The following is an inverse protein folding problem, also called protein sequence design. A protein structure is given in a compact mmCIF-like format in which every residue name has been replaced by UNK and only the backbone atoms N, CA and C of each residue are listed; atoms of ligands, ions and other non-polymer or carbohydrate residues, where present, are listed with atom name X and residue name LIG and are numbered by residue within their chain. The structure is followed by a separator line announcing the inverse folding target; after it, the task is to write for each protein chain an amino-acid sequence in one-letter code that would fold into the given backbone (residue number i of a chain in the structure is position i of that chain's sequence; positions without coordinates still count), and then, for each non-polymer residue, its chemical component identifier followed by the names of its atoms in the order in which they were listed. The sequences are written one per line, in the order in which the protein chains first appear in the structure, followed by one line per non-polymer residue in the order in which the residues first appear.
data_IF_098391172286
#
_entry.id   IF_098391172286
#
_cell.length_a   1.000
_cell.length_b   1.000
_cell.length_c   1.000
_cell.angle_alpha   90.00
_cell.angle_beta   90.00
_cell.angle_gamma   90.00
#
_symmetry.space_group_name_H-M   'P 1'
#
loop_
_entity.id
_entity.type
_entity.pdbx_description
1 polymer ?
#
# COMPACT_ATOMS: atom_id res chain seq x y z
N UNK A 1 6.48 -24.22 7.08
CA UNK A 1 5.38 -23.27 6.87
C UNK A 1 6.11 -22.78 5.65
N UNK A 2 5.29 -23.20 4.20
CA UNK A 2 5.96 -22.06 3.03
C UNK A 2 4.72 -20.72 2.95
N UNK A 3 5.97 -19.72 2.91
CA UNK A 3 5.33 -18.36 2.42
C UNK A 3 5.55 -17.97 1.27
N UNK A 4 4.22 -17.54 0.65
CA UNK A 4 3.94 -17.03 -0.53
C UNK A 4 4.16 -16.00 -0.72
N UNK A 5 5.47 -16.22 -1.65
CA UNK A 5 6.21 -15.02 -1.97
C UNK A 5 6.33 -14.87 -3.82
N UNK A 6 6.27 -13.84 -4.30
CA UNK A 6 6.39 -13.34 -5.13
C UNK A 6 7.36 -12.65 -6.21
N UNK A 7 8.07 -12.50 -7.34
CA UNK A 7 8.90 -11.26 -7.82
C UNK A 7 7.76 -9.83 -7.84
N UNK A 8 8.41 -8.87 -7.84
CA UNK A 8 7.83 -7.25 -7.75
C UNK A 8 6.75 -7.30 -8.56
N UNK A 9 5.82 -6.98 -8.50
CA UNK A 9 4.64 -6.80 -8.79
C UNK A 9 4.36 -5.51 -9.36
N UNK A 10 4.73 -4.55 -10.59
CA UNK A 10 4.05 -3.34 -10.76
C UNK A 10 2.63 -3.05 -10.50
N UNK A 11 1.05 -3.71 -10.21
CA UNK A 11 -0.05 -3.62 -9.83
C UNK A 11 0.07 -3.79 -8.10
N UNK A 12 1.28 -3.84 -7.25
CA UNK A 12 1.34 -3.43 -6.12
C UNK A 12 0.72 -2.15 -6.11
N UNK A 13 1.30 -1.21 -6.78
CA UNK A 13 1.31 0.18 -6.80
C UNK A 13 -0.04 0.90 -7.22
N UNK A 14 -0.58 0.14 -8.41
CA UNK A 14 -1.56 0.92 -9.00
C UNK A 14 -2.55 0.24 -7.77
N UNK A 15 -2.41 -0.83 -7.39
CA UNK A 15 -3.60 -1.34 -6.30
C UNK A 15 -3.34 -0.46 -5.21
N UNK A 16 -2.60 0.10 -4.27
CA UNK A 16 -2.12 1.13 -3.40
C UNK A 16 -2.88 2.51 -3.66
N UNK A 17 -2.49 3.21 -4.81
CA UNK A 17 -2.90 4.32 -6.00
C UNK A 17 -4.06 4.32 -5.67
N UNK A 18 -5.07 3.35 -5.94
CA UNK A 18 -6.64 3.20 -5.78
C UNK A 18 -7.12 3.04 -3.94
N UNK A 19 -6.52 2.33 -3.86
CA UNK A 19 -6.75 2.49 -1.82
C UNK A 19 -6.63 3.46 -1.51
N UNK A 20 -5.51 4.56 -1.79
CA UNK A 20 -5.34 5.70 -1.35
C UNK A 20 -6.24 6.77 -1.71
N UNK A 21 -7.03 6.81 -3.12
CA UNK A 21 -7.58 7.57 -4.08
C UNK A 21 -8.97 7.21 -2.87
N UNK A 22 -9.73 6.02 -2.54
CA UNK A 22 -10.76 6.06 -1.64
C UNK A 22 -10.15 6.39 -0.26
N UNK A 23 -9.87 5.93 0.09
CA UNK A 23 -8.94 6.63 2.04
C UNK A 23 -9.34 7.87 1.88
N UNK A 24 -8.48 8.77 0.78
CA UNK A 24 -8.55 10.60 0.59
C UNK A 24 -9.86 10.90 0.68
N UNK A 25 -10.71 10.24 -0.18
CA UNK A 25 -12.18 10.65 -0.23
C UNK A 25 -12.85 10.22 0.87
N UNK A 26 -12.94 8.73 1.82
CA UNK A 26 -13.46 8.87 3.02
C UNK A 26 -12.83 9.31 4.61
N UNK A 27 -11.25 9.96 4.06
CA UNK A 27 -10.96 10.77 5.24
C UNK A 27 -11.27 12.39 5.13
N UNK A 28 -12.10 12.76 3.92
CA UNK A 28 -11.49 14.18 3.64
C UNK A 28 -11.33 15.15 4.78
N UNK A 29 -12.77 14.97 5.52
CA UNK A 29 -13.38 15.81 6.85
C UNK A 29 -11.98 15.98 7.88
N UNK A 30 -10.89 15.11 7.43
CA UNK A 30 -9.84 15.11 8.68
C UNK A 30 -8.85 15.36 7.93
N UNK A 31 -7.30 15.73 8.72
CA UNK A 31 -6.00 16.05 7.57
C UNK A 31 -5.67 15.01 7.86
N UNK A 32 -5.44 14.06 6.98
CA UNK A 32 -4.56 13.41 7.08
C UNK A 32 -3.37 12.39 6.25
N UNK A 33 -2.27 11.90 6.07
CA UNK A 33 -1.43 11.31 5.06
C UNK A 33 -1.60 10.02 4.87
N UNK A 34 -1.45 9.27 3.85
CA UNK A 34 -1.34 7.82 3.74
C UNK A 34 -0.44 7.34 2.72
N UNK A 35 0.50 6.20 3.26
CA UNK A 35 1.67 6.03 2.72
C UNK A 35 1.54 4.98 2.47
N UNK A 36 1.98 4.58 1.72
CA UNK A 36 2.20 3.08 0.99
C UNK A 36 3.98 2.28 1.75
N UNK A 37 3.87 1.40 2.87
CA UNK A 37 4.68 0.82 3.66
C UNK A 37 4.66 -0.60 3.16
N UNK A 38 5.65 -1.22 3.67
CA UNK A 38 5.74 -2.55 4.25
C UNK A 38 7.09 -2.72 2.28
N UNK A 39 7.04 -4.35 2.42
CA UNK A 39 7.89 -4.89 1.26
C UNK A 39 7.03 -4.21 -0.01
N UNK A 40 5.91 -4.57 -0.30
CA UNK A 40 5.19 -4.34 -1.85
C UNK A 40 5.73 -2.68 -2.01
N UNK A 41 5.69 -1.75 -1.58
CA UNK A 41 6.06 -0.83 -1.63
C UNK A 41 7.91 -0.41 -2.05
N UNK A 42 8.12 -1.17 -2.29
CA UNK A 42 9.66 -1.42 -2.07
C UNK A 42 9.98 -2.14 -4.24
N UNK A 43 10.18 -0.92 -5.06
CA UNK A 43 10.30 -1.54 -6.29
C UNK A 43 11.38 -2.29 -6.67
N UNK A 44 11.13 -3.94 -7.18
CA UNK A 44 12.20 -4.55 -7.41
C UNK A 44 12.24 -5.67 -6.46
N UNK A 45 12.03 -5.46 -5.24
CA UNK A 45 11.72 -6.50 -4.06
C UNK A 45 10.75 -7.64 -4.18
N UNK A 46 11.13 -8.83 -4.16
CA UNK A 46 9.93 -9.56 -4.18
C UNK A 46 9.66 -9.87 -2.64
N UNK A 47 7.94 -10.09 -2.69
CA UNK A 47 7.59 -9.63 -1.73
C UNK A 47 6.00 -10.86 -1.47
N UNK A 48 5.40 -11.02 -0.34
CA UNK A 48 3.81 -11.23 -0.28
C UNK A 48 2.98 -9.98 -1.23
N UNK A 49 1.91 -10.37 -1.27
CA UNK A 49 1.05 -9.75 -2.12
C UNK A 49 0.46 -9.32 -1.89
N UNK A 50 0.67 -8.65 -0.32
CA UNK A 50 -0.10 -7.71 0.38
C UNK A 50 0.37 -6.14 0.40
N UNK A 51 -0.88 -5.31 0.60
CA UNK A 51 -0.37 -3.93 0.49
C UNK A 51 -1.01 -3.44 2.20
N UNK A 52 0.73 -3.12 2.36
CA UNK A 52 0.70 -2.54 3.86
C UNK A 52 0.32 -0.61 3.78
N UNK A 53 -0.63 -0.51 4.19
CA UNK A 53 -0.85 1.54 4.21
C UNK A 53 -0.69 2.08 5.88
N UNK A 54 0.12 2.78 5.84
CA UNK A 54 0.20 4.10 7.14
C UNK A 54 -0.50 5.06 6.59
N UNK A 55 -1.70 5.10 7.91
CA UNK A 55 -2.66 6.59 8.22
C UNK A 55 -1.74 7.47 9.29
N UNK A 56 -1.74 8.57 9.08
CA UNK A 56 -1.50 9.49 9.85
C UNK A 56 -2.16 10.61 10.30
N UNK A 57 -2.68 10.75 10.69
CA UNK A 57 -3.88 11.61 11.78
C UNK A 57 -2.90 13.01 12.34
N UNK A 58 -3.24 14.09 12.14
CA UNK A 58 -3.27 14.96 13.48
C UNK A 58 -4.09 15.59 14.64
#
# INVERSE_FOLDING_TARGET
MILPFEPYNPIWKANFDSIQHELFTLLKPIRSRVDHIGSTAVEGLSAKPHIDILIGLE
#
